data_IF_789350026285
#
_entry.id   IF_789350026285
#
_cell.length_a   1.000
_cell.length_b   1.000
_cell.length_c   1.000
_cell.angle_alpha   90.00
_cell.angle_beta   90.00
_cell.angle_gamma   90.00
#
_symmetry.space_group_name_H-M   'P 1'
#
loop_
_entity.id
_entity.type
_entity.pdbx_description
1 polymer ?
#
# COMPACT_ATOMS: atom_id res chain seq x y z
N UNK A 1 21.69 38.48 -18.12
CA UNK A 1 22.12 37.51 -19.30
C UNK A 1 21.62 36.35 -18.55
N UNK A 2 20.77 35.86 -19.94
CA UNK A 2 19.57 35.08 -19.61
C UNK A 2 20.14 33.94 -19.73
N UNK A 3 19.47 32.66 -19.03
CA UNK A 3 19.72 31.43 -18.97
C UNK A 3 18.93 30.13 -19.99
N UNK A 4 19.68 30.26 -21.20
CA UNK A 4 18.87 29.53 -22.42
C UNK A 4 18.70 28.11 -21.01
N UNK A 5 17.84 27.85 -21.33
CA UNK A 5 16.70 26.18 -21.10
C UNK A 5 17.17 25.46 -22.36
N UNK A 6 18.41 24.97 -22.79
CA UNK A 6 19.13 24.36 -24.16
C UNK A 6 18.42 23.14 -23.47
N UNK A 7 17.62 22.79 -24.16
CA UNK A 7 16.58 22.00 -24.33
C UNK A 7 17.61 20.51 -24.67
N UNK A 8 18.41 19.68 -24.20
CA UNK A 8 19.34 18.54 -25.04
C UNK A 8 18.77 17.14 -25.18
N UNK A 9 18.60 17.09 -26.76
CA UNK A 9 18.44 15.86 -27.53
C UNK A 9 19.10 15.33 -27.08
N UNK A 10 20.51 14.90 -26.98
CA UNK A 10 21.49 14.26 -26.83
C UNK A 10 21.61 13.51 -25.62
N UNK A 11 20.68 13.04 -24.73
CA UNK A 11 20.44 12.56 -23.73
C UNK A 11 19.64 10.95 -23.92
N UNK A 12 18.55 11.15 -24.82
CA UNK A 12 17.65 10.46 -25.13
C UNK A 12 18.99 9.48 -26.40
N UNK A 13 19.57 10.34 -26.98
CA UNK A 13 21.24 9.31 -27.59
C UNK A 13 22.31 9.31 -27.24
N UNK A 14 22.53 8.39 -26.67
CA UNK A 14 23.73 8.29 -26.29
C UNK A 14 24.58 8.61 -27.21
N UNK A 15 26.47 8.88 -26.40
CA UNK A 15 27.38 9.84 -26.97
C UNK A 15 28.13 9.20 -28.57
N UNK A 16 27.22 8.11 -29.06
CA UNK A 16 27.28 7.37 -29.80
C UNK A 16 26.49 7.00 -30.94
N UNK A 17 25.08 7.91 -30.92
CA UNK A 17 23.85 7.67 -31.66
C UNK A 17 22.94 6.22 -31.28
N UNK A 18 23.43 5.23 -30.52
CA UNK A 18 22.36 4.81 -29.49
C UNK A 18 21.75 5.30 -28.66
N UNK A 19 20.75 4.62 -29.05
CA UNK A 19 19.40 5.17 -27.69
C UNK A 19 20.00 4.29 -26.84
N UNK A 20 19.99 4.77 -25.25
CA UNK A 20 20.31 3.78 -23.93
C UNK A 20 18.97 2.81 -23.79
N UNK A 21 19.73 1.34 -23.02
CA UNK A 21 18.19 1.00 -22.97
C UNK A 21 17.38 1.44 -22.04
N UNK A 22 17.33 2.46 -21.65
CA UNK A 22 16.74 3.16 -21.27
C UNK A 22 15.72 3.89 -21.32
N UNK A 23 16.07 4.67 -22.30
CA UNK A 23 15.31 5.24 -23.35
C UNK A 23 14.46 4.44 -24.16
N UNK A 24 15.09 3.19 -24.49
CA UNK A 24 13.91 2.06 -25.45
C UNK A 24 13.24 1.76 -24.67
N UNK A 25 13.18 1.57 -23.36
CA UNK A 25 12.23 1.21 -22.53
C UNK A 25 10.71 2.17 -22.44
N UNK A 26 11.60 3.66 -22.21
CA UNK A 26 10.53 4.65 -22.20
C UNK A 26 9.50 5.14 -23.17
N UNK A 27 10.14 4.97 -24.66
CA UNK A 27 9.61 4.60 -25.82
C UNK A 27 8.38 3.89 -25.65
N UNK A 28 8.63 2.30 -25.34
CA UNK A 28 7.85 1.42 -25.53
C UNK A 28 6.78 1.65 -24.52
N UNK A 29 6.73 2.30 -23.45
CA UNK A 29 5.70 2.38 -22.40
C UNK A 29 4.64 3.40 -23.13
N UNK A 30 4.92 4.43 -23.64
CA UNK A 30 4.48 5.53 -24.47
C UNK A 30 3.62 4.67 -25.82
N UNK A 31 4.40 3.86 -26.53
CA UNK A 31 3.86 3.20 -27.94
C UNK A 31 2.54 2.11 -27.12
N UNK A 32 3.36 1.71 -25.91
CA UNK A 32 2.01 0.47 -25.43
C UNK A 32 0.71 1.51 -25.10
N UNK A 33 0.98 2.38 -24.54
CA UNK A 33 -0.05 2.89 -23.96
C UNK A 33 -1.06 3.76 -24.64
N UNK A 34 0.08 4.34 -25.78
CA UNK A 34 -0.58 5.06 -27.43
C UNK A 34 -1.72 3.74 -27.49
N UNK A 35 -0.86 2.80 -28.10
CA UNK A 35 -1.26 1.87 -28.65
C UNK A 35 -2.92 1.08 -27.99
N UNK A 36 -3.00 0.98 -26.98
CA UNK A 36 -3.98 1.12 -26.07
C UNK A 36 -5.07 1.80 -26.49
N UNK A 37 -4.80 3.08 -26.22
CA UNK A 37 -5.80 3.90 -26.44
C UNK A 37 -6.35 4.37 -27.80
N UNK A 38 -5.44 3.90 -28.79
CA UNK A 38 -5.83 3.84 -30.11
C UNK A 38 -6.55 2.41 -30.19
N UNK A 39 -6.80 1.61 -29.71
CA UNK A 39 -7.37 0.26 -29.53
C UNK A 39 -8.52 0.75 -29.21
N UNK A 40 -8.75 1.49 -27.78
CA UNK A 40 -9.99 1.75 -27.39
C UNK A 40 -10.69 2.81 -27.93
N UNK A 41 -10.54 3.61 -28.51
CA UNK A 41 -10.94 4.92 -28.99
C UNK A 41 -11.01 4.25 -30.65
N UNK A 42 -10.20 3.70 -31.42
CA UNK A 42 -10.13 3.27 -32.81
C UNK A 42 -11.18 2.01 -32.99
N UNK A 43 -11.34 0.88 -32.07
CA UNK A 43 -11.53 -0.05 -32.55
C UNK A 43 -13.21 -0.64 -31.55
N UNK A 44 -14.39 -0.75 -32.20
CA UNK A 44 -15.45 -1.17 -31.23
C UNK A 44 -14.94 -2.64 -30.51
N UNK A 45 -15.46 -2.52 -29.32
CA UNK A 45 -15.54 -3.85 -28.41
C UNK A 45 -15.95 -4.54 -28.66
N UNK A 46 -16.14 -5.98 -28.55
CA UNK A 46 -16.65 -7.33 -28.58
C UNK A 46 -18.36 -6.87 -28.21
N UNK A 47 -19.36 -7.80 -29.16
CA UNK A 47 -20.62 -7.00 -28.63
C UNK A 47 -21.07 -7.24 -27.52
N UNK A 48 -20.54 -8.41 -26.97
CA UNK A 48 -20.71 -8.36 -25.50
C UNK A 48 -20.00 -8.25 -24.20
N UNK A 49 -18.90 -7.09 -24.91
CA UNK A 49 -17.84 -6.41 -23.81
C UNK A 49 -18.54 -4.74 -24.20
N UNK A 50 -19.12 -4.34 -25.17
CA UNK A 50 -19.82 -3.15 -25.48
C UNK A 50 -20.22 -2.54 -24.22
N UNK A 51 -19.22 -0.95 -24.01
CA UNK A 51 -19.97 0.04 -23.28
C UNK A 51 -20.68 1.03 -24.29
N UNK A 52 -21.34 1.81 -23.57
CA UNK A 52 -22.53 2.81 -23.60
C UNK A 52 -21.39 4.17 -23.96
N UNK A 53 -20.67 3.90 -22.97
CA UNK A 53 -19.51 5.00 -22.34
C UNK A 53 -17.76 4.23 -22.15
N UNK A 54 -17.16 4.97 -22.40
CA UNK A 54 -15.47 4.25 -22.57
C UNK A 54 -14.97 5.66 -22.31
N UNK A 55 -15.65 6.95 -21.79
CA UNK A 55 -14.49 8.05 -21.13
C UNK A 55 -13.76 8.20 -20.08
N UNK A 56 -14.63 7.40 -19.18
CA UNK A 56 -13.39 6.73 -17.85
C UNK A 56 -12.29 6.13 -18.23
N UNK A 57 -12.73 5.49 -19.10
CA UNK A 57 -11.00 4.27 -19.51
C UNK A 57 -10.15 5.11 -20.34
N UNK A 58 -10.94 5.77 -20.90
CA UNK A 58 -9.82 7.22 -21.82
C UNK A 58 -9.23 7.95 -20.68
N UNK A 59 -9.59 8.37 -19.85
CA UNK A 59 -9.43 9.51 -18.80
C UNK A 59 -8.27 9.37 -18.13
N UNK A 60 -8.63 7.58 -17.86
CA UNK A 60 -7.65 6.77 -16.90
C UNK A 60 -6.48 6.77 -17.52
N UNK A 61 -6.51 6.34 -19.03
CA UNK A 61 -4.99 6.21 -19.96
C UNK A 61 -4.47 7.62 -20.21
N UNK A 62 -4.95 8.45 -20.68
CA UNK A 62 -4.29 9.71 -20.30
C UNK A 62 -3.66 9.92 -19.10
N UNK A 63 -4.44 10.01 -18.22
CA UNK A 63 -3.64 10.33 -16.41
C UNK A 63 -2.12 9.84 -16.78
N UNK A 64 -2.68 8.36 -16.83
CA UNK A 64 -1.19 7.26 -16.14
C UNK A 64 -0.17 8.07 -17.37
N UNK A 65 -0.43 8.33 -18.59
CA UNK A 65 1.01 8.69 -19.78
C UNK A 65 1.25 9.99 -19.24
N UNK A 66 0.47 10.91 -18.28
CA UNK A 66 0.66 12.28 -17.99
C UNK A 66 0.96 12.16 -16.88
N UNK A 67 0.96 11.12 -16.02
CA UNK A 67 1.78 10.53 -15.09
C UNK A 67 3.47 10.59 -15.44
N UNK A 68 3.03 9.37 -16.42
CA UNK A 68 4.37 9.07 -16.57
C UNK A 68 5.12 9.69 -17.00
N UNK A 69 4.92 10.58 -18.21
CA UNK A 69 5.96 11.77 -18.62
C UNK A 69 6.62 12.54 -18.00
N UNK A 70 4.99 13.31 -16.54
CA UNK A 70 5.73 13.85 -15.69
C UNK A 70 6.81 13.56 -14.71
N UNK A 71 6.85 12.34 -14.27
CA UNK A 71 7.92 11.67 -13.50
C UNK A 71 9.27 11.50 -14.73
N UNK A 72 9.62 11.21 -15.99
CA UNK A 72 10.70 10.98 -16.68
C UNK A 72 11.22 12.35 -17.12
N UNK A 73 9.93 13.32 -17.33
CA UNK A 73 10.63 15.05 -17.27
C UNK A 73 11.11 15.65 -15.91
N UNK A 74 10.75 15.28 -15.24
CA UNK A 74 11.00 15.69 -13.87
C UNK A 74 12.22 15.06 -12.99
N UNK A 75 12.58 13.34 -12.99
CA UNK A 75 13.29 13.11 -12.61
C UNK A 75 14.55 11.78 -13.57
N UNK A 76 15.04 12.42 -14.21
CA UNK A 76 15.54 12.06 -15.49
C UNK A 76 16.72 10.68 -15.26
N UNK A 77 17.53 11.49 -13.77
CA UNK A 77 18.41 10.45 -13.23
C UNK A 77 17.97 9.11 -12.97
N UNK A 78 16.33 9.12 -12.45
CA UNK A 78 16.66 8.08 -11.83
C UNK A 78 15.51 7.20 -12.46
N UNK A 79 15.56 7.05 -12.96
CA UNK A 79 14.57 6.43 -14.71
C UNK A 79 14.33 4.62 -14.18
N UNK A 80 15.78 4.28 -14.19
CA UNK A 80 15.70 3.26 -14.23
C UNK A 80 14.69 1.84 -13.02
N UNK A 81 14.52 2.60 -12.10
CA UNK A 81 13.36 1.47 -11.18
C UNK A 81 12.40 2.18 -11.14
N UNK A 82 11.61 3.25 -12.06
CA UNK A 82 10.46 3.45 -12.23
C UNK A 82 9.84 3.05 -13.37
N UNK A 83 10.60 2.63 -14.75
CA UNK A 83 10.57 2.62 -15.45
C UNK A 83 9.97 0.77 -15.79
N UNK A 84 10.51 0.26 -15.16
CA UNK A 84 10.20 -1.38 -15.00
C UNK A 84 8.64 -1.33 -14.72
N UNK A 85 8.44 -0.80 -13.54
CA UNK A 85 6.62 -0.71 -13.07
C UNK A 85 6.26 -0.46 -14.17
N UNK A 86 6.44 1.15 -14.64
CA UNK A 86 5.28 1.24 -15.75
C UNK A 86 5.05 0.20 -17.02
N UNK A 87 6.53 -0.13 -16.68
CA UNK A 87 6.18 -1.12 -18.55
C UNK A 87 5.36 -2.02 -18.27
N UNK A 88 5.14 -2.59 -16.77
CA UNK A 88 4.62 -4.18 -16.65
C UNK A 88 2.98 -4.06 -16.50
N UNK A 89 2.79 -1.92 -15.83
CA UNK A 89 1.62 -1.92 -15.67
C UNK A 89 0.63 -1.94 -17.45
N UNK A 90 1.33 -1.05 -18.14
CA UNK A 90 0.93 -0.52 -19.14
C UNK A 90 0.77 -1.51 -20.25
N UNK A 91 1.76 -2.89 -19.94
CA UNK A 91 1.68 -4.09 -20.82
C UNK A 91 0.28 -5.00 -20.42
N UNK A 92 0.35 -4.74 -19.16
CA UNK A 92 -1.23 -5.52 -18.40
C UNK A 92 -2.44 -5.00 -18.91
N UNK A 93 -1.99 -3.50 -18.81
CA UNK A 93 -3.57 -2.76 -19.47
C UNK A 93 -3.87 -3.06 -20.91
N UNK A 94 -2.93 -3.21 -21.57
CA UNK A 94 -2.93 -3.45 -23.57
C UNK A 94 -3.28 -5.24 -23.66
N UNK A 95 -2.42 -5.73 -22.91
CA UNK A 95 -2.88 -7.25 -22.98
C UNK A 95 -5.12 -7.62 -22.40
N UNK A 96 -4.85 -6.44 -20.75
CA UNK A 96 -6.35 -6.76 -20.65
C UNK A 96 -7.41 -6.21 -21.79
N UNK A 97 -6.92 -5.27 -22.26
CA UNK A 97 -7.94 -4.85 -23.56
C UNK A 97 -8.06 -5.71 -24.73
N UNK A 98 -6.49 -6.00 -24.87
CA UNK A 98 -7.04 -6.48 -26.49
C UNK A 98 -7.43 -8.17 -25.57
N UNK A 99 -7.20 -8.78 -24.60
CA UNK A 99 -7.41 -10.29 -24.96
C UNK A 99 -8.99 -10.03 -24.43
N UNK A 100 -9.75 -9.32 -23.74
CA UNK A 100 -10.94 -9.19 -23.24
C UNK A 100 -11.48 -8.06 -23.42
N UNK A 101 -11.54 -7.42 -23.58
CA UNK A 101 -12.36 -5.99 -24.22
C UNK A 101 -12.66 -6.33 -25.94
N UNK A 102 -11.57 -6.57 -26.70
CA UNK A 102 -11.63 -7.00 -27.87
C UNK A 102 -11.82 -8.17 -28.80
N UNK A 103 -10.72 -9.23 -28.20
CA UNK A 103 -10.93 -10.28 -28.52
C UNK A 103 -11.71 -11.52 -28.24
N UNK A 104 -12.21 -11.10 -26.91
CA UNK A 104 -13.13 -11.36 -26.46
C UNK A 104 -12.86 -12.90 -25.74
N UNK A 105 -11.83 -13.46 -25.65
CA UNK A 105 -10.99 -15.29 -25.28
C UNK A 105 -11.88 -15.61 -24.32
N UNK A 106 -12.04 -15.24 -23.32
CA UNK A 106 -12.70 -15.97 -22.18
C UNK A 106 -13.79 -15.34 -22.44
N UNK A 107 -15.09 -16.29 -21.29
CA UNK A 107 -16.41 -15.78 -20.66
C UNK A 107 -16.20 -14.32 -20.10
N UNK A 108 -17.08 -13.77 -21.04
CA UNK A 108 -17.18 -12.03 -20.78
C UNK A 108 -17.90 -11.96 -19.68
N UNK A 109 -18.60 -13.06 -18.94
CA UNK A 109 -19.16 -12.41 -17.74
C UNK A 109 -18.48 -12.80 -16.59
N UNK A 110 -17.35 -13.63 -17.19
CA UNK A 110 -16.53 -13.74 -15.36
C UNK A 110 -15.00 -12.84 -15.51
N UNK A 111 -15.04 -12.64 -17.11
CA UNK A 111 -13.85 -11.75 -17.16
C UNK A 111 -14.32 -10.45 -18.26
N UNK A 112 -14.42 -9.52 -17.54
CA UNK A 112 -15.18 -7.95 -18.37
C UNK A 112 -13.53 -7.21 -18.43
N UNK A 113 -14.39 -6.58 -20.10
CA UNK A 113 -12.76 -5.71 -20.36
C UNK A 113 -12.84 -4.80 -19.52
N UNK A 114 -11.70 -3.57 -19.45
CA UNK A 114 -11.37 -2.71 -18.86
C UNK A 114 -12.44 -1.90 -19.35
N UNK A 115 -12.88 -1.42 -20.25
CA UNK A 115 -14.31 -0.31 -20.34
C UNK A 115 -14.85 -0.64 -19.41
N UNK A 116 -15.54 -1.61 -19.08
CA UNK A 116 -16.62 -1.97 -18.75
C UNK A 116 -16.39 -1.85 -16.90
N UNK A 117 -14.82 -2.40 -16.73
CA UNK A 117 -14.81 -1.67 -15.21
C UNK A 117 -14.80 -0.81 -14.68
N UNK A 118 -14.29 0.61 -15.79
CA UNK A 118 -13.89 1.79 -15.79
C UNK A 118 -15.16 2.34 -15.79
N UNK A 119 -16.39 1.99 -15.94
CA UNK A 119 -17.41 2.42 -15.93
C UNK A 119 -18.34 2.43 -14.92
N UNK A 120 -17.86 1.34 -13.93
CA UNK A 120 -18.40 1.14 -12.68
C UNK A 120 -17.54 2.43 -11.65
N UNK A 121 -16.94 3.02 -12.09
CA UNK A 121 -16.33 3.87 -10.92
C UNK A 121 -17.22 5.21 -11.19
N UNK A 122 -17.59 5.59 -12.88
CA UNK A 122 -18.64 6.35 -12.43
C UNK A 122 -20.17 6.18 -12.08
N UNK A 123 -20.81 5.03 -11.97
CA UNK A 123 -21.99 4.86 -11.88
C UNK A 123 -22.34 4.80 -10.29
N UNK A 124 -21.61 3.78 -9.62
CA UNK A 124 -20.99 3.70 -8.33
C UNK A 124 -20.37 4.51 -7.31
N UNK A 125 -19.72 5.82 -7.92
CA UNK A 125 -18.49 6.27 -7.34
C UNK A 125 -19.62 6.88 -6.07
N UNK A 126 -20.41 6.80 -5.53
CA UNK A 126 -21.43 7.13 -4.02
C UNK A 126 -21.17 5.93 -3.17
N UNK A 127 -21.36 5.43 -3.48
CA UNK A 127 -21.18 3.49 -2.92
C UNK A 127 -19.76 3.17 -2.61
N UNK A 128 -19.13 3.33 -3.79
CA UNK A 128 -17.65 3.22 -3.68
C UNK A 128 -16.99 4.28 -2.11
N UNK A 129 -17.19 5.73 -2.68
CA UNK A 129 -16.98 6.82 -1.30
C UNK A 129 -17.27 6.23 -0.46
N UNK A 130 -19.11 5.57 0.14
CA UNK A 130 -19.03 5.15 1.51
C UNK A 130 -18.27 4.00 1.75
N UNK A 131 -18.08 3.21 0.57
CA UNK A 131 -17.39 1.55 1.13
C UNK A 131 -15.62 1.89 1.59
N UNK A 132 -15.16 3.34 1.27
CA UNK A 132 -13.75 3.55 1.25
C UNK A 132 -14.16 4.39 3.07
N UNK A 133 -14.51 5.24 2.85
CA UNK A 133 -14.82 5.63 4.63
C UNK A 133 -15.08 4.72 5.79
N UNK A 134 -15.84 3.60 5.25
CA UNK A 134 -16.46 3.05 6.09
C UNK A 134 -14.98 2.27 6.62
N UNK A 135 -14.36 1.26 4.83
CA UNK A 135 -12.97 0.52 5.66
C UNK A 135 -12.75 1.20 6.74
N UNK A 136 -12.13 2.87 6.30
CA UNK A 136 -10.76 3.11 6.57
C UNK A 136 -10.98 3.93 8.04
N UNK A 137 -12.24 3.99 8.47
CA UNK A 137 -13.13 4.02 9.70
C UNK A 137 -12.83 3.09 10.75
N UNK A 138 -12.97 2.06 9.81
CA UNK A 138 -12.71 0.58 10.87
C UNK A 138 -11.26 -0.23 11.40
N UNK A 139 -10.02 0.31 9.98
CA UNK A 139 -9.00 0.08 9.89
C UNK A 139 -7.99 0.92 10.78
N UNK A 140 -8.76 2.03 10.73
CA UNK A 140 -7.68 3.06 11.25
C UNK A 140 -8.21 2.74 13.18
N UNK A 141 -9.72 3.04 13.43
CA UNK A 141 -9.61 2.51 14.75
C UNK A 141 -9.35 1.43 15.69
N UNK A 142 -9.04 0.36 14.77
CA UNK A 142 -8.18 -0.70 15.44
C UNK A 142 -7.21 -0.93 15.15
N UNK A 143 -6.75 -0.45 14.82
CA UNK A 143 -4.76 -0.10 14.00
C UNK A 143 -4.45 0.64 15.01
N UNK A 144 -4.79 1.87 15.07
CA UNK A 144 -4.63 3.17 15.92
C UNK A 144 -4.57 2.61 17.72
N UNK A 145 -6.00 2.05 17.69
CA UNK A 145 -5.88 1.16 19.01
C UNK A 145 -4.62 -0.12 19.68
N UNK A 146 -4.45 -0.81 18.31
CA UNK A 146 -3.14 -1.37 18.11
C UNK A 146 -1.96 -0.75 18.71
N UNK A 147 -1.68 0.44 18.10
CA UNK A 147 0.10 0.85 18.37
C UNK A 147 -0.33 1.76 19.49
N UNK A 148 -1.84 2.13 20.15
CA UNK A 148 -1.73 2.99 21.61
C UNK A 148 -1.27 2.31 22.59
N UNK A 149 -1.84 0.63 22.25
CA UNK A 149 -1.49 -0.26 23.31
C UNK A 149 -0.07 -1.02 23.36
N UNK A 150 0.36 -1.65 22.10
CA UNK A 150 1.66 -2.34 21.71
C UNK A 150 2.47 -1.63 22.34
N UNK A 151 2.52 -0.62 21.53
CA UNK A 151 3.87 0.24 21.62
C UNK A 151 4.20 0.63 23.15
N UNK A 152 3.42 1.48 24.59
CA UNK A 152 3.56 1.15 25.70
C UNK A 152 3.76 -0.01 26.71
N UNK A 153 3.38 -1.30 25.98
CA UNK A 153 3.18 -2.41 26.57
C UNK A 153 4.88 -3.03 26.11
N UNK A 154 5.26 -2.67 24.81
CA UNK A 154 6.46 -3.74 24.13
C UNK A 154 7.77 -2.77 24.57
N UNK A 155 7.59 -1.34 25.21
CA UNK A 155 8.65 -0.60 25.30
C UNK A 155 8.80 -0.94 26.64
N UNK A 156 7.81 -0.94 28.18
CA UNK A 156 8.10 -1.27 29.09
C UNK A 156 8.55 -2.50 29.24
N UNK A 157 7.53 -3.48 28.80
CA UNK A 157 8.05 -4.92 28.78
C UNK A 157 9.54 -5.60 28.58
N UNK A 158 10.09 -4.72 27.00
CA UNK A 158 11.55 -5.18 26.78
C UNK A 158 12.61 -4.22 27.67
N UNK A 159 11.64 -2.92 28.58
CA UNK A 159 12.87 -2.66 29.41
C UNK A 159 13.25 -3.54 30.57
N UNK A 160 12.55 -4.05 31.70
CA UNK A 160 12.30 -4.83 32.25
C UNK A 160 12.89 -6.44 32.00
N UNK A 161 13.92 -6.73 32.47
CA UNK A 161 14.22 -8.69 32.02
C UNK A 161 12.75 -9.07 32.29
N UNK A 162 12.27 -9.41 33.50
CA UNK A 162 11.43 -10.35 34.07
C UNK A 162 10.10 -10.54 32.81
N UNK A 163 9.40 -8.96 32.96
CA UNK A 163 8.52 -9.12 31.63
C UNK A 163 9.32 -9.71 30.34
N UNK A 164 10.08 -8.94 29.73
CA UNK A 164 10.99 -9.30 28.40
C UNK A 164 10.57 -10.88 28.08
N UNK A 165 10.88 -11.66 29.93
CA UNK A 165 11.39 -13.21 29.53
C UNK A 165 9.83 -13.93 29.02
N UNK A 166 8.66 -13.35 29.96
CA UNK A 166 7.36 -13.63 29.93
C UNK A 166 6.80 -12.55 28.40
N UNK A 167 6.63 -11.67 28.26
CA UNK A 167 6.03 -11.21 26.94
C UNK A 167 6.25 -11.52 25.59
N UNK A 168 7.60 -12.06 25.79
CA UNK A 168 7.96 -11.93 24.61
C UNK A 168 8.53 -13.37 24.12
N UNK A 169 7.99 -14.62 24.54
CA UNK A 169 7.80 -16.23 24.20
C UNK A 169 5.81 -16.26 24.20
N UNK A 170 5.84 -15.05 24.75
CA UNK A 170 3.69 -15.40 24.38
C UNK A 170 3.74 -14.58 22.64
N UNK A 171 4.15 -13.26 22.76
CA UNK A 171 4.05 -12.90 21.76
C UNK A 171 4.27 -13.41 20.77
N UNK A 172 5.56 -13.83 20.21
CA UNK A 172 6.03 -15.18 19.72
C UNK A 172 5.13 -16.10 19.42
N UNK A 173 4.89 -16.62 20.62
CA UNK A 173 3.46 -17.78 20.37
C UNK A 173 1.94 -17.35 19.26
N UNK A 174 1.86 -16.41 19.70
CA UNK A 174 0.51 -16.15 19.54
C UNK A 174 0.49 -14.88 18.12
N UNK A 175 1.94 -14.34 17.66
CA UNK A 175 1.58 -13.74 16.64
C UNK A 175 1.21 -14.41 15.38
N UNK A 176 1.39 -15.74 15.50
CA UNK A 176 1.07 -16.39 13.91
C UNK A 176 0.15 -16.75 14.14
N UNK A 177 -1.05 -16.49 14.81
CA UNK A 177 -2.29 -17.13 14.92
C UNK A 177 -2.73 -15.81 14.06
N UNK A 178 -4.12 -16.19 12.47
CA UNK A 178 -4.56 -15.69 12.34
C UNK A 178 -6.06 -15.27 12.67
N UNK A 179 -5.88 -13.75 13.11
CA UNK A 179 -6.73 -12.84 13.62
C UNK A 179 -8.42 -13.04 13.48
N UNK A 180 -8.51 -13.68 12.05
CA UNK A 180 -9.51 -14.43 11.17
C UNK A 180 -10.25 -15.50 12.18
N UNK A 181 -9.25 -16.06 12.98
CA UNK A 181 -9.61 -17.13 13.85
C UNK A 181 -10.64 -17.09 15.26
N UNK A 182 -10.69 -15.53 15.68
CA UNK A 182 -11.38 -14.98 16.37
C UNK A 182 -12.57 -14.62 16.05
N UNK A 183 -13.31 -14.47 14.31
CA UNK A 183 -14.41 -14.18 13.62
C UNK A 183 -15.12 -14.74 13.99
N UNK A 184 -15.70 -15.23 14.67
CA UNK A 184 -17.02 -16.33 15.03
C UNK A 184 -17.39 -15.74 16.62
N UNK A 185 -16.71 -16.07 17.46
CA UNK A 185 -16.69 -15.33 18.70
C UNK A 185 -16.79 -13.66 19.04
N UNK A 186 -16.09 -13.26 17.98
CA UNK A 186 -15.70 -11.24 18.23
C UNK A 186 -17.65 -11.55 17.69
N UNK A 187 -18.02 -11.84 16.63
CA UNK A 187 -19.73 -11.59 16.03
C UNK A 187 -20.45 -11.90 17.49
N UNK A 188 -20.00 -12.57 18.37
CA UNK A 188 -21.39 -13.26 19.45
C UNK A 188 -21.05 -11.94 20.64
N UNK A 189 -19.60 -11.78 20.78
CA UNK A 189 -19.45 -11.22 21.97
C UNK A 189 -19.55 -9.38 22.31
N UNK A 190 -19.57 -9.14 20.86
CA UNK A 190 -19.11 -7.30 20.97
C UNK A 190 -20.68 -7.46 19.75
N UNK A 191 -21.16 -5.96 20.77
CA UNK A 191 -22.34 -5.60 20.11
C UNK A 191 -23.06 -5.23 18.49
N UNK A 192 -21.73 -5.34 18.21
CA UNK A 192 -22.06 -4.17 16.52
C UNK A 192 -20.66 -4.96 15.64
N UNK A 193 -21.10 -5.25 14.48
CA UNK A 193 -20.14 -5.84 13.33
C UNK A 193 -18.86 -5.14 13.02
N UNK A 194 -19.00 -3.61 13.20
CA UNK A 194 -17.87 -2.44 13.52
C UNK A 194 -17.29 -3.06 14.32
N UNK A 195 -17.51 -3.16 15.74
CA UNK A 195 -16.91 -3.15 16.82
C UNK A 195 -15.94 -4.79 16.61
N UNK A 196 -16.76 -5.92 16.00
CA UNK A 196 -15.93 -7.01 15.88
C UNK A 196 -15.00 -6.84 14.76
N UNK A 197 -15.00 -6.60 13.65
CA UNK A 197 -14.05 -5.76 13.02
C UNK A 197 -12.93 -5.29 13.37
N UNK A 198 -13.34 -4.07 14.32
CA UNK A 198 -12.70 -3.21 14.50
C UNK A 198 -11.27 -4.13 15.87
N UNK A 199 -11.61 -5.03 16.80
CA UNK A 199 -11.67 -5.78 17.62
C UNK A 199 -10.41 -6.91 16.89
N UNK A 200 -10.68 -7.50 15.63
CA UNK A 200 -10.25 -8.32 14.50
C UNK A 200 -8.98 -8.29 14.27
N UNK A 201 -9.12 -6.24 13.86
CA UNK A 201 -7.89 -5.81 13.27
C UNK A 201 -6.92 -5.17 14.22
N UNK A 202 -7.49 -5.17 15.78
CA UNK A 202 -6.74 -5.02 16.63
C UNK A 202 -5.50 -5.71 17.05
N UNK A 203 -6.00 -7.25 16.98
CA UNK A 203 -5.22 -8.28 17.38
C UNK A 203 -4.70 -8.83 16.68
N UNK A 204 -4.94 -8.85 15.48
CA UNK A 204 -4.14 -8.73 13.89
C UNK A 204 -2.51 -7.58 13.80
N UNK A 205 -2.90 -6.51 14.14
CA UNK A 205 -1.84 -5.77 14.35
C UNK A 205 -0.69 -5.67 15.74
N UNK A 206 -1.98 -6.03 16.75
CA UNK A 206 -1.54 -5.69 18.12
C UNK A 206 0.33 -6.55 18.30
N UNK A 207 -0.25 -7.95 17.88
CA UNK A 207 0.86 -8.96 18.40
C UNK A 207 2.49 -8.76 17.13
N UNK A 208 2.45 -8.15 16.30
CA UNK A 208 3.61 -7.75 15.41
C UNK A 208 4.21 -6.13 16.20
N UNK A 209 3.05 -5.59 16.63
CA UNK A 209 3.57 -4.22 16.84
C UNK A 209 3.96 -4.52 18.09
N UNK A 210 3.68 -5.07 18.70
CA UNK A 210 4.30 -5.76 20.30
C UNK A 210 5.95 -5.87 20.61
N UNK A 211 5.96 -7.50 19.39
CA UNK A 211 7.50 -7.91 19.02
C UNK A 211 8.06 -6.79 18.67
N UNK A 212 7.81 -6.27 17.41
CA UNK A 212 8.68 -5.27 17.37
C UNK A 212 8.98 -4.19 18.00
N UNK A 213 8.16 -3.95 19.07
CA UNK A 213 8.73 -3.00 20.28
C UNK A 213 10.02 -3.67 20.96
N UNK A 214 9.58 -4.66 21.78
CA UNK A 214 9.87 -5.30 22.46
C UNK A 214 11.46 -6.09 22.21
N UNK A 215 11.46 -6.16 20.76
CA UNK A 215 12.81 -6.28 20.30
C UNK A 215 13.63 -5.14 19.95
N UNK A 216 12.95 -3.85 19.28
CA UNK A 216 13.57 -2.77 19.52
C UNK A 216 14.29 -2.51 21.12
N UNK A 217 13.86 -2.22 21.67
CA UNK A 217 14.37 -2.25 23.52
C UNK A 217 15.44 -3.21 23.67
N UNK A 218 15.34 -4.41 22.97
CA UNK A 218 16.31 -5.33 23.47
C UNK A 218 17.73 -5.29 22.63
N UNK A 219 17.46 -4.46 21.13
CA UNK A 219 18.34 -4.28 20.38
C UNK A 219 19.48 -3.04 20.74
N UNK A 220 19.36 -2.35 21.90
CA UNK A 220 19.74 -1.19 22.48
C UNK A 220 21.26 -1.68 23.00
N UNK A 221 22.26 -1.01 22.17
CA UNK A 221 23.46 -1.02 22.92
C UNK A 221 23.68 -0.78 24.40
N UNK A 222 24.34 -2.01 25.26
CA UNK A 222 24.25 -1.91 26.73
C UNK A 222 25.05 -0.74 27.02
N UNK A 223 26.26 -0.16 26.35
CA UNK A 223 26.33 0.93 26.32
C UNK A 223 26.06 1.97 26.87
N UNK A 224 24.94 2.38 26.27
CA UNK A 224 23.92 3.43 25.83
C UNK A 224 23.59 3.33 27.03
N UNK A 225 22.70 2.09 27.80
CA UNK A 225 21.93 2.08 28.57
C UNK A 225 23.31 2.20 30.33
N UNK A 226 24.41 1.51 29.95
CA UNK A 226 25.05 2.10 31.31
C UNK A 226 25.63 3.89 31.03
N UNK A 227 25.86 4.41 30.26
CA UNK A 227 26.45 5.74 29.92
C UNK A 227 24.96 6.32 30.52
N UNK A 228 23.67 5.99 30.69
CA UNK A 228 22.54 6.82 30.84
C UNK A 228 22.36 6.48 32.22
N UNK A 229 22.54 4.74 32.65
CA UNK A 229 22.58 4.82 34.11
C UNK A 229 23.27 5.97 34.84
N UNK A 230 24.66 6.34 34.28
CA UNK A 230 25.84 7.05 35.19
C UNK A 230 25.20 8.57 35.29
N UNK A 231 24.35 8.98 33.94
CA UNK A 231 23.68 9.88 34.31
C UNK A 231 22.84 9.81 35.43
N UNK A 232 21.92 8.83 35.92
CA UNK A 232 21.15 8.56 37.55
C UNK A 232 19.87 9.20 36.30
N UNK A 233 19.75 9.13 35.05
CA UNK A 233 18.25 9.06 34.28
C UNK A 233 16.83 7.70 35.19
N UNK A 234 16.03 9.09 35.11
CA UNK A 234 14.63 7.93 35.77
C UNK A 234 14.34 6.94 34.57
N UNK A 235 13.37 6.00 35.21
CA UNK A 235 13.14 4.86 34.60
C UNK A 235 12.04 5.54 33.35
N UNK A 236 11.38 6.64 33.23
CA UNK A 236 10.55 7.21 32.47
C UNK A 236 11.47 8.46 31.43
N UNK A 237 12.25 8.77 31.79
CA UNK A 237 13.25 9.58 30.99
C UNK A 237 14.03 8.40 30.47
N UNK A 238 14.75 7.03 30.79
CA UNK A 238 15.35 6.26 30.08
C UNK A 238 14.54 5.86 29.21
N UNK A 239 12.95 5.42 29.08
CA UNK A 239 12.25 4.73 28.12
C UNK A 239 11.89 5.89 27.26
N UNK A 240 11.57 7.58 27.69
CA UNK A 240 11.09 8.53 26.52
C UNK A 240 12.50 8.83 25.68
N UNK A 241 13.73 9.10 26.03
CA UNK A 241 14.59 9.19 25.54
C UNK A 241 15.54 8.67 25.08
N UNK A 242 15.36 7.67 25.32
CA UNK A 242 16.50 6.37 25.04
C UNK A 242 16.30 5.08 24.13
N UNK A 243 15.37 4.51 24.52
CA UNK A 243 14.73 3.25 24.44
C UNK A 243 13.87 3.67 23.47
N UNK A 244 12.95 4.75 23.18
CA UNK A 244 11.53 4.69 22.70
C UNK A 244 12.46 5.44 21.26
N UNK A 245 13.44 6.63 20.94
CA UNK A 245 14.25 6.78 19.71
C UNK A 245 15.01 5.67 19.34
N UNK A 246 15.96 4.48 20.14
CA UNK A 246 16.51 3.93 19.80
C UNK A 246 15.46 2.05 19.15
N UNK A 247 14.37 2.12 19.43
CA UNK A 247 13.72 1.04 19.05
C UNK A 247 12.69 1.74 17.78
N UNK A 248 13.14 3.02 17.47
CA UNK A 248 11.70 3.55 16.55
C UNK A 248 11.99 2.68 15.13
N UNK A 249 12.92 2.32 14.72
CA UNK A 249 13.23 1.08 13.38
C UNK A 249 12.22 0.29 13.49
N UNK A 250 12.73 -0.83 14.85
CA UNK A 250 11.97 -2.09 15.11
C UNK A 250 10.34 -2.14 15.00
N UNK A 251 9.94 -1.02 15.98
CA UNK A 251 8.39 -0.30 16.16
C UNK A 251 8.12 -0.59 14.73
N UNK A 252 8.81 0.40 13.34
CA UNK A 252 8.39 0.66 12.62
C UNK A 252 8.03 -0.52 11.61
N UNK A 253 9.11 -1.09 11.34
CA UNK A 253 8.75 -2.66 11.61
C UNK A 253 7.65 -3.77 11.83
N UNK A 254 7.62 -3.42 13.27
CA UNK A 254 6.74 -4.34 13.67
C UNK A 254 5.57 -3.44 13.28
N UNK A 255 5.12 -2.30 13.21
CA UNK A 255 3.93 -1.57 12.68
C UNK A 255 3.92 -1.85 11.13
N UNK A 256 4.18 -2.11 10.38
CA UNK A 256 4.47 -2.17 8.81
C UNK A 256 3.92 -4.04 8.79
N UNK A 257 4.41 -4.51 9.65
CA UNK A 257 3.50 -6.23 9.51
C UNK A 257 1.88 -6.00 9.88
N UNK A 258 1.87 -5.10 11.23
CA UNK A 258 0.23 -4.91 11.63
C UNK A 258 -0.83 -4.67 10.69
N UNK A 259 0.22 -3.46 9.93
CA UNK A 259 -0.86 -2.88 9.08
C UNK A 259 -1.14 -4.01 7.74
N UNK A 260 -0.42 -5.01 7.29
CA UNK A 260 -0.25 -5.66 6.18
C UNK A 260 -1.50 -6.52 7.13
N UNK A 261 -1.50 -7.12 8.52
CA UNK A 261 -2.20 -8.21 8.67
C UNK A 261 -3.85 -7.26 8.90
N UNK A 262 -3.44 -6.14 8.83
CA UNK A 262 -4.98 -5.15 9.65
C UNK A 262 -5.61 -5.44 7.99
N UNK A 263 -4.96 -5.05 7.04
CA UNK A 263 -5.76 -4.99 5.98
C UNK A 263 -6.41 -6.65 5.34
N UNK A 264 -5.75 -7.41 5.35
CA UNK A 264 -6.22 -8.85 5.37
C UNK A 264 -7.03 -9.13 6.01
N UNK A 265 -6.73 -8.93 7.21
CA UNK A 265 -8.05 -9.28 8.33
C UNK A 265 -9.16 -7.99 8.56
N UNK A 266 -9.05 -6.85 7.82
CA UNK A 266 -10.44 -6.04 7.61
C UNK A 266 -11.00 -6.85 6.36
N UNK A 267 -10.14 -6.84 5.58
CA UNK A 267 -11.02 -7.68 4.16
C UNK A 267 -11.87 -8.83 3.91
N UNK A 268 -11.49 -9.79 5.62
CA UNK A 268 -12.55 -11.01 5.42
C UNK A 268 -13.65 -10.38 6.62
N UNK A 269 -13.39 -10.14 7.70
CA UNK A 269 -14.47 -9.33 8.67
C UNK A 269 -15.57 -8.52 7.39
N UNK A 270 -15.01 -7.57 6.96
CA UNK A 270 -16.00 -7.13 5.64
C UNK A 270 -16.63 -7.75 5.04
N UNK A 271 -16.35 -8.81 4.05
CA UNK A 271 -16.63 -9.87 3.51
C UNK A 271 -17.66 -10.83 4.02
N UNK A 272 -18.02 -10.85 5.47
CA UNK A 272 -18.15 -11.92 6.09
C UNK A 272 -19.36 -11.11 7.04
N UNK A 273 -19.32 -9.86 7.52
CA UNK A 273 -20.26 -9.36 8.52
C UNK A 273 -20.36 -7.92 8.70
N UNK A 274 -19.80 -7.03 7.58
CA UNK A 274 -20.15 -5.60 7.09
C UNK A 274 -21.61 -5.67 6.44
N UNK A 275 -21.79 -4.54 6.23
CA UNK A 275 -22.96 -4.07 5.52
C UNK A 275 -22.83 -2.46 4.72
N UNK A 276 -21.32 -2.64 5.11
CA UNK A 276 -20.59 -1.56 4.33
C UNK A 276 -18.95 -1.65 4.18
N UNK A 277 -18.33 -1.06 3.18
CA UNK A 277 -16.70 -1.43 3.11
C UNK A 277 -16.33 -2.04 1.68
N UNK A 278 -15.36 -1.69 1.55
CA UNK A 278 -14.75 -2.24 0.02
C UNK A 278 -14.69 -4.12 0.22
N UNK A 279 -14.43 -4.49 1.20
CA UNK A 279 -14.36 -6.01 0.87
C UNK A 279 -16.17 -6.35 0.93
N UNK A 280 -16.93 -5.76 1.95
CA UNK A 280 -18.55 -5.51 1.48
C UNK A 280 -18.91 -5.84 0.08
N UNK A 281 -18.25 -4.48 -0.80
CA UNK A 281 -18.81 -4.05 -1.73
C UNK A 281 -18.67 -5.43 -2.88
N UNK A 282 -17.21 -6.04 -2.55
CA UNK A 282 -16.65 -6.28 -3.17
C UNK A 282 -17.51 -8.54 -3.53
N UNK A 283 -17.87 -8.60 -2.03
CA UNK A 283 -18.68 -9.78 -1.65
C UNK A 283 -19.75 -9.51 -2.57
N UNK A 284 -20.54 -8.57 -1.99
CA UNK A 284 -21.76 -8.22 -2.39
C UNK A 284 -22.32 -8.66 -3.76
N UNK A 285 -21.32 -8.04 -4.85
CA UNK A 285 -21.53 -8.20 -6.12
C UNK A 285 -20.97 -9.65 -6.18
N UNK A 286 -19.83 -9.57 -6.09
CA UNK A 286 -19.79 -11.24 -6.22
C UNK A 286 -21.06 -12.81 -6.22
N UNK A 287 -21.73 -12.22 -5.23
CA UNK A 287 -22.99 -13.08 -4.99
C UNK A 287 -24.04 -13.27 -5.96
N UNK A 288 -23.92 -11.99 -6.86
CA UNK A 288 -24.62 -11.54 -7.89
C UNK A 288 -23.91 -11.55 -9.44
N UNK A 289 -22.64 -12.39 -9.07
CA UNK A 289 -22.63 -12.59 -10.23
C UNK A 289 -21.85 -11.76 -11.36
N UNK A 290 -21.98 -10.02 -10.86
CA UNK A 290 -21.88 -8.87 -11.09
C UNK A 290 -20.04 -8.46 -11.27
N UNK A 291 -19.12 -9.66 -12.23
CA UNK A 291 -17.71 -9.46 -12.03
C UNK A 291 -17.20 -8.23 -12.75
N UNK A 292 -18.15 -7.52 -13.29
CA UNK A 292 -17.68 -5.75 -13.78
C UNK A 292 -17.35 -4.86 -12.22
N UNK A 293 -18.27 -4.98 -11.63
CA UNK A 293 -18.45 -4.43 -9.90
C UNK A 293 -17.34 -5.03 -9.17
N UNK A 294 -17.42 -6.33 -8.86
CA UNK A 294 -16.02 -7.28 -8.47
C UNK A 294 -14.91 -6.63 -8.85
N UNK A 295 -14.37 -6.35 -10.02
CA UNK A 295 -13.30 -6.34 -10.20
C UNK A 295 -12.88 -4.70 -9.93
N UNK A 296 -13.60 -4.01 -10.03
CA UNK A 296 -13.94 -2.70 -10.31
C UNK A 296 -13.68 -2.33 -8.55
N UNK A 297 -14.21 -2.92 -7.51
CA UNK A 297 -13.85 -3.12 -6.25
C UNK A 297 -12.67 -3.56 -5.87
N UNK A 298 -12.20 -4.56 -6.43
CA UNK A 298 -10.71 -5.18 -6.10
C UNK A 298 -10.04 -4.16 -6.82
N UNK A 299 -10.10 -3.74 -7.43
CA UNK A 299 -9.06 -2.08 -8.03
C UNK A 299 -8.79 -1.06 -6.91
N UNK A 300 -9.88 -0.61 -6.76
CA UNK A 300 -10.31 0.46 -5.67
C UNK A 300 -9.26 0.10 -4.38
N UNK A 301 -9.78 -1.13 -4.41
CA UNK A 301 -9.17 -1.71 -2.86
C UNK A 301 -7.86 -1.58 -2.76
N UNK A 302 -7.22 -2.21 -3.78
CA UNK A 302 -5.80 -2.31 -4.24
C UNK A 302 -4.81 -0.63 -3.84
N UNK A 303 -5.74 0.31 -4.75
CA UNK A 303 -5.68 1.34 -5.15
C UNK A 303 -5.14 2.34 -3.93
N UNK A 304 -6.07 2.04 -2.83
CA UNK A 304 -6.34 1.89 -1.66
C UNK A 304 -4.88 1.85 -0.49
N UNK A 305 -4.88 0.49 -0.24
CA UNK A 305 -3.97 -0.17 -0.15
C UNK A 305 -2.67 0.52 -0.46
N UNK A 306 -2.41 0.92 -1.54
CA UNK A 306 -1.17 1.29 -1.97
C UNK A 306 -0.86 2.75 -1.78
N UNK A 307 -1.88 3.59 -1.66
CA UNK A 307 -2.03 4.85 -0.96
C UNK A 307 -1.59 4.96 0.40
N UNK A 308 -2.37 4.03 1.35
CA UNK A 308 -2.05 4.19 2.32
C UNK A 308 -0.59 3.84 3.20
N UNK A 309 -0.29 2.59 2.17
CA UNK A 309 1.47 1.86 2.38
C UNK A 309 2.16 3.07 2.26
N UNK A 310 1.96 3.91 1.23
CA UNK A 310 3.11 5.15 0.46
C UNK A 310 2.60 6.54 1.69
N UNK A 311 1.93 6.17 2.45
CA UNK A 311 1.61 7.23 3.33
C UNK A 311 2.85 6.94 4.64
N UNK A 312 2.50 5.66 4.68
CA UNK A 312 3.27 4.90 5.99
C UNK A 312 4.85 5.06 5.80
N UNK A 313 5.11 4.70 4.42
CA UNK A 313 6.65 4.78 3.96
C UNK A 313 7.28 5.99 4.28
N UNK A 314 6.43 7.35 3.82
CA UNK A 314 6.37 8.44 4.03
C UNK A 314 6.74 9.05 5.74
N UNK A 315 6.18 8.36 6.10
CA UNK A 315 5.78 8.74 7.60
C UNK A 315 7.23 7.91 8.23
N UNK A 316 7.33 6.57 7.93
CA UNK A 316 8.62 6.27 8.20
C UNK A 316 9.92 6.81 8.10
N UNK A 317 10.11 6.85 6.40
CA UNK A 317 11.49 7.68 6.22
C UNK A 317 11.39 9.10 6.70
N UNK A 318 9.71 10.08 7.42
CA UNK A 318 10.50 11.09 8.10
C UNK A 318 11.28 11.39 10.05
N UNK A 319 10.83 9.84 10.51
CA UNK A 319 11.19 9.79 11.69
C UNK A 319 12.38 9.32 11.69
N UNK A 320 12.39 8.21 10.91
CA UNK A 320 13.82 7.42 10.81
C UNK A 320 14.83 8.42 9.69
N UNK A 321 14.89 9.53 9.75
CA UNK A 321 15.82 10.05 8.78
C UNK A 321 17.29 10.51 9.59
N UNK A 322 17.53 10.06 10.87
CA UNK A 322 18.75 10.39 11.39
C UNK A 322 19.48 8.60 11.38
N UNK A 323 18.93 7.59 10.88
CA UNK A 323 19.38 6.07 10.99
C UNK A 323 19.80 5.92 9.61
N UNK A 324 21.44 5.61 9.57
CA UNK A 324 21.98 5.52 8.05
C UNK A 324 21.31 4.90 7.19
N UNK A 325 20.68 3.87 7.42
CA UNK A 325 19.61 3.21 6.23
C UNK A 325 18.42 3.88 5.63
N UNK A 326 18.30 4.51 6.30
CA UNK A 326 16.75 5.90 5.57
C UNK A 326 17.66 7.76 5.59
N UNK A 327 18.62 7.76 5.69
CA UNK A 327 19.27 8.96 5.69
C UNK A 327 20.44 9.42 4.23
N UNK A 328 21.07 8.12 4.11
CA UNK A 328 22.40 8.36 2.89
C UNK A 328 21.55 8.29 1.65
N UNK A 329 20.20 8.14 1.47
CA UNK A 329 18.85 8.03 -0.06
C UNK A 329 18.94 9.47 -0.38
N UNK A 330 19.25 10.64 0.54
CA UNK A 330 19.56 12.01 0.64
C UNK A 330 20.75 12.41 0.11
N UNK A 331 21.92 12.34 0.85
CA UNK A 331 23.40 12.35 0.89
C UNK A 331 23.78 12.36 -0.17
N UNK A 332 23.75 11.05 -0.94
CA UNK A 332 24.61 10.67 -2.15
C UNK A 332 23.82 11.20 -3.37
N UNK A 333 22.59 11.54 -3.31
CA UNK A 333 21.83 12.15 -4.27
C UNK A 333 21.91 13.78 -4.34
N UNK A 334 22.78 14.25 -3.66
CA UNK A 334 23.55 15.56 -3.69
C UNK A 334 24.59 15.57 -3.39
N UNK A 335 25.56 14.92 -3.36
CA UNK A 335 27.17 14.76 -3.59
C UNK A 335 27.44 14.11 -5.71
N UNK A 336 26.43 14.15 -5.86
CA UNK A 336 26.51 13.60 -7.68
C UNK A 336 26.04 14.45 -8.51
#
# INVERSE_FOLDING_TARGET
>A
MMSENSFSLGTIIGRSGIISSNGFRSVAIFAILFATLIMTVGFPDSPDQAVSDNRAFVAFLLLITTIYGAKVYLNYEKIVSTTDIFLIISLGLFLWELLFGKLSLLDSFIFPGPAKVFMVFQTDTKQMIEGIVSSLGILFAGYFLALALAIPIGLYAGWKKRLFDVTYPIAKTVSPIPATVYLPYSLVLLPTFRASSIFLIFIGAFWPILVGCVNGVFSVDSRLINSARTLDLSDYQMVRKILLPAALPSIFSGAMIGLILSFITLTVAEMIAATSGLGWYIQYYHQFANYDKVTAGMILMIAVVIGIMNIFDRIQKHFLRWHPTYGEGESSAASL
#
